data_IF_153383278292
#
_entry.id   IF_153383278292
#
_cell.length_a   1.000
_cell.length_b   1.000
_cell.length_c   1.000
_cell.angle_alpha   90.00
_cell.angle_beta   90.00
_cell.angle_gamma   90.00
#
_symmetry.space_group_name_H-M   'P 1'
#
loop_
_entity.id
_entity.type
_entity.pdbx_description
1 polymer ?
#
# COMPACT_ATOMS: atom_id res chain seq x y z
N UNK A 1 -35.27 11.26 -71.06
CA UNK A 1 -35.82 11.77 -70.00
C UNK A 1 -34.44 11.21 -69.10
N UNK A 2 -33.84 12.30 -68.31
CA UNK A 2 -33.82 13.17 -67.12
C UNK A 2 -33.65 12.33 -65.88
N UNK A 3 -32.69 12.75 -65.09
CA UNK A 3 -32.21 12.75 -63.82
C UNK A 3 -33.02 11.66 -62.56
N UNK A 4 -31.74 11.13 -62.00
CA UNK A 4 -30.63 11.53 -61.38
C UNK A 4 -30.47 10.36 -60.05
N UNK A 5 -28.86 10.36 -59.88
CA UNK A 5 -28.39 11.24 -58.97
C UNK A 5 -26.94 10.65 -58.88
N UNK A 6 -25.63 11.19 -58.46
CA UNK A 6 -24.32 10.73 -58.08
C UNK A 6 -23.85 11.68 -57.25
N UNK A 7 -23.84 11.88 -55.84
CA UNK A 7 -23.21 12.98 -55.02
C UNK A 7 -22.02 12.55 -54.03
N UNK A 8 -21.20 12.35 -53.67
CA UNK A 8 -20.55 13.17 -52.96
C UNK A 8 -19.50 11.91 -52.42
N UNK A 9 -18.79 11.87 -53.62
CA UNK A 9 -16.49 11.53 -52.84
C UNK A 9 -16.18 12.82 -52.40
N UNK A 10 -15.98 12.70 -51.15
CA UNK A 10 -14.98 13.93 -50.48
C UNK A 10 -13.27 14.16 -50.98
N UNK A 11 -13.36 15.26 -51.88
CA UNK A 11 -12.34 15.71 -52.18
C UNK A 11 -11.13 16.78 -50.88
N UNK A 12 -10.16 15.94 -51.07
CA UNK A 12 -9.24 17.04 -49.72
C UNK A 12 -7.86 17.93 -50.40
N UNK A 13 -8.27 18.97 -50.47
CA UNK A 13 -7.43 20.06 -50.26
C UNK A 13 -7.51 21.09 -49.76
N UNK A 14 -6.87 21.46 -48.59
CA UNK A 14 -6.61 23.30 -48.85
C UNK A 14 -6.60 23.66 -47.30
N UNK A 15 -5.50 23.57 -46.23
CA UNK A 15 -5.72 23.46 -44.80
C UNK A 15 -4.12 24.73 -44.99
N UNK A 16 -4.18 25.55 -45.77
CA UNK A 16 -2.93 26.75 -45.77
C UNK A 16 -3.70 28.19 -46.54
N UNK A 17 -4.36 28.69 -45.53
CA UNK A 17 -4.79 30.00 -45.74
C UNK A 17 -5.42 30.76 -44.74
N UNK A 18 -5.45 29.67 -43.20
CA UNK A 18 -5.86 31.24 -42.21
C UNK A 18 -4.21 31.34 -41.21
N UNK A 19 -3.81 31.66 -41.96
CA UNK A 19 -2.42 32.50 -41.58
C UNK A 19 -1.68 33.77 -41.58
N UNK A 20 -2.65 34.33 -42.24
CA UNK A 20 -2.40 35.33 -42.94
C UNK A 20 -3.81 36.68 -42.84
N UNK A 21 -3.78 37.27 -41.77
CA UNK A 21 -4.59 38.12 -41.37
C UNK A 21 -5.03 38.43 -40.14
N UNK A 22 -3.90 39.06 -39.08
CA UNK A 22 -4.06 40.02 -38.20
C UNK A 22 -2.61 41.04 -37.50
N UNK A 23 -2.66 41.71 -38.57
CA UNK A 23 -1.86 42.92 -38.54
C UNK A 23 -2.28 44.38 -39.29
N UNK A 24 -2.05 45.50 -39.16
CA UNK A 24 -1.97 45.95 -37.98
C UNK A 24 -2.32 47.03 -37.38
N UNK A 25 -2.51 47.89 -36.15
CA UNK A 25 -2.83 49.23 -35.90
C UNK A 25 -2.13 49.28 -34.63
N UNK A 26 -1.38 50.01 -33.72
CA UNK A 26 -0.79 51.48 -34.40
C UNK A 26 0.29 52.26 -33.62
N UNK A 27 1.31 52.37 -33.63
CA UNK A 27 2.48 53.01 -32.57
C UNK A 27 2.59 53.61 -31.62
N UNK A 28 2.63 54.26 -30.57
CA UNK A 28 2.93 55.43 -29.46
C UNK A 28 3.68 54.98 -28.06
N UNK A 29 4.77 55.60 -28.01
CA UNK A 29 5.86 55.56 -27.19
C UNK A 29 5.37 56.13 -25.75
N UNK A 30 5.51 55.48 -24.78
CA UNK A 30 6.55 55.87 -23.38
C UNK A 30 6.88 55.12 -22.31
N UNK A 31 7.55 54.71 -21.58
CA UNK A 31 8.47 54.04 -21.16
C UNK A 31 7.61 54.02 -19.36
N UNK A 32 7.28 53.15 -18.71
CA UNK A 32 7.14 52.78 -17.16
C UNK A 32 8.06 51.18 -16.96
N UNK A 33 9.00 51.25 -16.26
CA UNK A 33 9.20 50.22 -15.51
C UNK A 33 8.67 49.69 -14.22
N UNK A 34 7.50 48.98 -14.90
CA UNK A 34 6.89 48.20 -14.46
C UNK A 34 7.56 46.64 -14.17
N UNK A 35 7.79 45.97 -12.84
CA UNK A 35 8.32 43.99 -12.98
C UNK A 35 7.21 44.35 -12.31
N UNK A 36 5.82 43.80 -13.39
CA UNK A 36 4.28 43.08 -13.64
C UNK A 36 4.79 41.56 -14.24
N UNK A 37 4.71 40.54 -13.37
CA UNK A 37 4.56 39.02 -13.64
C UNK A 37 2.87 39.36 -14.52
N UNK A 38 3.97 39.55 -16.08
CA UNK A 38 2.60 39.32 -16.79
C UNK A 38 1.66 37.66 -16.89
N UNK A 39 0.73 38.01 -16.59
CA UNK A 39 -0.36 36.59 -16.58
C UNK A 39 -0.50 36.50 -18.15
N UNK A 40 0.87 35.36 -18.88
CA UNK A 40 0.78 34.59 -19.39
C UNK A 40 -0.44 33.69 -19.56
N UNK A 41 -1.12 34.14 -20.52
CA UNK A 41 -2.32 33.98 -20.92
C UNK A 41 -2.02 32.03 -20.89
N UNK A 42 -2.65 30.68 -19.78
CA UNK A 42 -2.15 29.53 -19.92
C UNK A 42 -2.85 29.42 -21.15
N UNK A 43 -2.41 28.96 -22.43
CA UNK A 43 -2.97 28.07 -23.69
C UNK A 43 -3.82 27.12 -23.19
N UNK A 44 -4.73 26.77 -23.59
CA UNK A 44 -5.89 25.96 -23.42
C UNK A 44 -5.08 24.46 -23.35
N UNK A 45 -5.28 23.57 -22.00
CA UNK A 45 -4.27 22.35 -21.97
C UNK A 45 -5.00 21.30 -22.90
N UNK A 46 -4.41 20.80 -23.20
CA UNK A 46 -4.83 19.71 -24.43
C UNK A 46 -5.35 18.57 -23.53
N UNK A 47 -5.70 17.83 -24.32
CA UNK A 47 -6.97 16.45 -23.81
C UNK A 47 -5.93 15.77 -23.36
N UNK A 48 -4.95 15.35 -23.95
CA UNK A 48 -4.05 14.31 -23.66
C UNK A 48 -2.51 14.83 -22.78
N UNK A 49 -2.49 16.16 -22.23
CA UNK A 49 -1.64 16.42 -21.52
C UNK A 49 -1.74 16.10 -19.79
N UNK A 50 -0.67 15.46 -19.74
CA UNK A 50 -0.52 14.64 -18.53
C UNK A 50 -0.48 15.71 -16.91
N UNK A 51 -1.53 14.77 -15.99
CA UNK A 51 -1.31 15.70 -14.85
C UNK A 51 -0.38 16.17 -14.88
N UNK A 52 -0.49 17.65 -13.75
CA UNK A 52 0.72 18.14 -13.11
C UNK A 52 0.25 18.06 -11.44
N UNK A 53 1.40 17.52 -10.64
CA UNK A 53 1.47 17.34 -9.58
C UNK A 53 2.60 18.01 -8.66
N UNK A 54 2.86 18.82 -7.84
CA UNK A 54 4.43 19.04 -6.69
C UNK A 54 4.53 18.28 -6.25
N UNK A 55 3.43 16.57 -5.83
CA UNK A 55 3.93 16.14 -4.72
C UNK A 55 4.71 14.99 -5.61
N UNK A 56 4.82 14.71 -6.92
CA UNK A 56 5.80 14.12 -7.83
C UNK A 56 7.35 13.96 -7.19
N UNK A 57 7.42 15.10 -6.38
CA UNK A 57 9.20 15.15 -6.01
C UNK A 57 9.26 14.57 -4.21
N UNK A 58 7.97 14.57 -3.62
CA UNK A 58 8.49 13.87 -2.39
C UNK A 58 9.27 12.48 -2.10
N UNK A 59 9.33 12.67 -1.08
CA UNK A 59 10.52 11.40 -1.06
C UNK A 59 10.55 10.81 0.72
N UNK A 60 10.81 9.68 0.77
CA UNK A 60 11.24 8.92 2.05
C UNK A 60 12.63 8.36 1.70
N UNK A 61 13.40 8.46 3.67
CA UNK A 61 14.54 8.17 3.44
C UNK A 61 14.57 6.49 3.10
N UNK A 62 15.38 6.23 2.30
CA UNK A 62 15.11 4.79 2.22
C UNK A 62 16.28 4.17 3.19
N UNK A 63 17.44 4.72 3.70
CA UNK A 63 18.09 4.19 5.55
C UNK A 63 17.25 4.67 6.55
N UNK A 64 17.26 3.39 7.57
CA UNK A 64 17.03 3.83 8.63
C UNK A 64 17.22 2.39 9.47
N UNK A 65 16.72 2.59 11.02
CA UNK A 65 16.52 1.46 11.41
C UNK A 65 15.67 0.23 11.69
N UNK A 66 14.33 1.13 10.63
CA UNK A 66 13.51 0.13 10.05
C UNK A 66 13.06 0.75 9.11
N UNK A 67 12.39 -0.34 7.61
CA UNK A 67 12.16 0.07 6.40
C UNK A 67 11.26 0.66 6.76
N UNK A 68 10.77 1.79 5.69
CA UNK A 68 9.96 2.71 5.07
C UNK A 68 8.58 1.58 4.73
N UNK A 69 7.80 2.41 5.25
CA UNK A 69 6.08 2.07 4.54
C UNK A 69 5.14 1.66 5.52
N UNK A 70 6.02 1.40 6.47
CA UNK A 70 4.85 0.68 8.04
C UNK A 70 4.31 2.16 8.64
N UNK A 71 5.36 2.68 9.49
CA UNK A 71 4.81 3.93 10.28
C UNK A 71 4.68 5.44 9.24
N UNK A 72 5.17 5.01 7.87
CA UNK A 72 5.37 6.45 7.36
C UNK A 72 3.49 6.81 6.35
N UNK A 73 3.02 7.66 6.97
CA UNK A 73 1.92 8.14 6.13
C UNK A 73 1.09 7.60 4.96
N UNK A 74 0.15 6.97 5.06
CA UNK A 74 0.00 5.70 3.95
C UNK A 74 -0.52 7.16 3.01
N UNK A 75 0.37 6.64 1.66
CA UNK A 75 -0.28 7.98 0.77
C UNK A 75 -1.52 7.42 -0.22
N UNK A 76 -1.77 7.59 -1.45
CA UNK A 76 -3.21 7.58 -1.75
C UNK A 76 -2.97 5.89 -2.81
N UNK A 77 -2.00 5.53 -3.46
CA UNK A 77 -2.06 4.19 -4.19
C UNK A 77 -1.32 3.38 -3.05
N UNK A 78 -1.50 2.05 -2.87
CA UNK A 78 -0.81 0.91 -2.89
C UNK A 78 -0.67 -0.36 -3.60
N UNK A 79 0.21 -0.61 -3.20
CA UNK A 79 0.15 -2.45 -4.21
C UNK A 79 1.20 -3.58 -3.08
N UNK A 80 0.43 -4.67 -3.22
CA UNK A 80 1.36 -5.92 -2.21
C UNK A 80 1.16 -6.91 -3.40
N UNK A 81 2.79 -7.32 -3.81
CA UNK A 81 2.92 -8.03 -4.50
C UNK A 81 3.64 -9.01 -4.13
N UNK A 82 3.43 -10.46 -3.86
CA UNK A 82 4.35 -11.49 -3.57
C UNK A 82 5.00 -12.50 -4.38
N UNK A 83 5.50 -13.32 -4.16
CA UNK A 83 6.35 -13.89 -5.24
C UNK A 83 7.15 -14.95 -4.85
N UNK A 84 7.27 -15.97 -5.52
CA UNK A 84 8.32 -16.94 -5.17
C UNK A 84 9.71 -16.42 -6.13
N UNK A 85 10.75 -17.57 -4.81
CA UNK A 85 12.27 -17.16 -5.27
C UNK A 85 12.43 -18.29 -5.67
N UNK A 86 13.29 -17.85 -6.79
CA UNK A 86 13.80 -18.55 -7.76
C UNK A 86 15.61 -18.87 -7.91
N UNK A 87 16.09 -18.31 -7.01
CA UNK A 87 17.29 -18.62 -6.51
C UNK A 87 18.04 -19.77 -6.59
N UNK A 88 18.74 -20.50 -6.72
CA UNK A 88 18.87 -21.68 -6.34
C UNK A 88 19.75 -22.88 -5.08
N UNK A 89 20.56 -21.09 -4.79
CA UNK A 89 21.41 -21.57 -3.68
C UNK A 89 21.97 -19.89 -3.01
N UNK A 90 22.46 -19.41 -1.88
CA UNK A 90 22.90 -18.86 -0.64
C UNK A 90 23.24 -17.81 -1.81
N UNK A 91 24.13 -17.61 -2.82
CA UNK A 91 24.41 -16.96 -3.73
C UNK A 91 23.77 -16.20 -4.00
N UNK A 92 23.16 -16.77 -5.31
CA UNK A 92 21.83 -16.22 -5.67
C UNK A 92 20.85 -15.59 -4.70
N UNK A 93 20.63 -15.76 -3.38
CA UNK A 93 19.79 -15.08 -2.81
C UNK A 93 20.56 -13.76 -2.53
N UNK A 94 21.76 -14.03 -1.65
CA UNK A 94 22.29 -12.86 -1.35
C UNK A 94 22.02 -11.66 -2.92
N UNK A 95 22.19 -12.42 -3.84
CA UNK A 95 22.47 -11.40 -4.92
C UNK A 95 21.04 -10.76 -5.63
N UNK A 96 19.94 -11.62 -5.21
CA UNK A 96 18.89 -10.89 -5.36
C UNK A 96 18.32 -10.01 -3.98
N UNK A 97 18.98 -10.11 -3.24
CA UNK A 97 18.64 -8.96 -2.17
C UNK A 97 19.47 -7.50 -2.37
N UNK A 98 21.01 -7.90 -2.30
CA UNK A 98 21.56 -6.95 -2.80
C UNK A 98 21.16 -5.92 -4.58
N UNK A 99 20.78 -6.66 -5.37
CA UNK A 99 19.97 -5.88 -6.41
C UNK A 99 18.65 -5.51 -6.11
N UNK A 100 17.79 -6.04 -5.05
CA UNK A 100 16.69 -5.52 -4.44
C UNK A 100 16.97 -4.42 -3.66
N UNK A 101 18.20 -3.93 -3.44
CA UNK A 101 18.74 -3.05 -1.96
C UNK A 101 18.96 -1.90 -3.13
N UNK A 102 19.47 -2.01 -3.98
CA UNK A 102 20.13 -1.01 -5.65
C UNK A 102 19.05 -0.32 -6.12
N UNK A 103 18.00 -1.41 -6.36
CA UNK A 103 16.59 -0.98 -7.53
C UNK A 103 15.82 0.27 -6.11
N UNK A 104 15.77 -0.41 -4.81
CA UNK A 104 14.90 0.59 -4.05
C UNK A 104 15.07 1.58 -3.77
N UNK A 105 16.67 1.69 -3.19
CA UNK A 105 17.39 2.96 -3.08
C UNK A 105 17.48 4.22 -3.99
N UNK A 106 17.46 3.63 -5.55
CA UNK A 106 17.13 4.53 -6.80
C UNK A 106 15.32 5.15 -7.26
N UNK A 107 14.45 3.93 -6.53
CA UNK A 107 13.15 4.20 -7.25
C UNK A 107 12.78 5.38 -5.72
N UNK A 108 13.30 4.67 -4.70
CA UNK A 108 12.57 5.68 -4.01
C UNK A 108 13.25 6.77 -4.00
N UNK A 109 13.79 7.31 -4.25
CA UNK A 109 15.00 8.56 -4.53
C UNK A 109 14.92 9.25 -5.89
N UNK A 110 14.30 8.60 -6.73
CA UNK A 110 14.18 8.77 -8.14
C UNK A 110 15.60 9.57 -8.74
N UNK A 111 15.95 9.87 -10.13
CA UNK A 111 16.94 10.11 -10.73
C UNK A 111 17.05 9.76 -12.57
N UNK A 112 17.93 11.07 -12.90
CA UNK A 112 18.22 10.38 -14.74
C UNK A 112 18.42 8.82 -14.85
N UNK A 113 17.76 8.47 -15.81
CA UNK A 113 17.87 7.23 -16.26
C UNK A 113 18.96 7.16 -17.19
N UNK A 114 20.04 6.70 -17.02
CA UNK A 114 21.31 6.69 -17.86
C UNK A 114 21.18 5.90 -19.46
N UNK A 115 21.28 7.23 -20.75
CA UNK A 115 21.46 6.29 -21.81
C UNK A 115 22.23 4.99 -22.13
N UNK A 116 21.59 4.50 -22.78
CA UNK A 116 22.73 3.41 -23.72
C UNK A 116 22.71 3.04 -24.91
N UNK A 117 22.96 2.04 -25.52
CA UNK A 117 23.43 2.19 -26.95
C UNK A 117 21.77 1.20 -27.62
N UNK A 118 21.80 2.53 -28.62
CA UNK A 118 20.20 2.35 -28.89
C UNK A 118 19.71 0.93 -29.54
N UNK A 119 21.28 -0.02 -29.57
CA UNK A 119 21.10 -1.79 -29.79
C UNK A 119 20.35 -1.96 -28.57
N UNK A 120 20.38 -1.64 -27.58
CA UNK A 120 20.28 -2.69 -26.41
C UNK A 120 18.48 -2.52 -25.46
N UNK A 121 18.16 -2.99 -25.23
CA UNK A 121 16.85 -2.83 -24.17
C UNK A 121 16.96 -1.44 -23.42
N UNK A 122 16.62 -0.87 -23.06
CA UNK A 122 16.11 0.65 -22.35
C UNK A 122 16.57 -0.03 -20.94
N UNK A 123 17.13 0.78 -20.20
CA UNK A 123 17.61 0.67 -18.74
C UNK A 123 16.10 0.42 -17.64
N UNK A 124 15.15 1.28 -18.46
CA UNK A 124 14.05 1.65 -17.86
C UNK A 124 12.68 1.29 -18.73
N UNK A 125 11.58 1.02 -18.02
CA UNK A 125 10.43 1.21 -18.60
C UNK A 125 9.68 2.37 -19.44
N UNK A 126 9.71 3.64 -18.84
CA UNK A 126 9.82 5.13 -20.07
C UNK A 126 8.96 5.26 -19.33
N UNK A 127 8.16 4.47 -17.73
CA UNK A 127 6.92 5.16 -18.08
C UNK A 127 6.45 6.52 -17.16
N UNK A 128 7.28 6.93 -16.14
CA UNK A 128 7.78 8.05 -15.78
C UNK A 128 8.93 8.99 -16.44
N UNK A 129 9.14 8.73 -17.61
CA UNK A 129 9.95 9.68 -18.32
C UNK A 129 11.27 9.15 -17.92
N UNK A 130 12.28 10.02 -18.76
CA UNK A 130 14.43 9.87 -18.28
C UNK A 130 14.44 9.98 -17.03
N UNK A 131 13.43 10.70 -16.08
CA UNK A 131 14.41 11.03 -15.23
C UNK A 131 12.60 10.44 -14.05
N UNK A 132 13.01 9.38 -13.62
CA UNK A 132 12.60 9.18 -12.74
C UNK A 132 11.86 9.80 -11.43
N UNK A 133 10.56 9.59 -11.26
CA UNK A 133 9.92 10.66 -10.00
C UNK A 133 9.84 9.94 -8.80
N UNK A 134 10.20 10.28 -7.35
CA UNK A 134 9.98 9.38 -6.59
C UNK A 134 8.45 9.04 -5.75
N UNK A 135 7.39 10.35 -6.09
CA UNK A 135 6.33 10.29 -5.56
C UNK A 135 6.13 9.70 -4.57
N UNK A 136 6.19 10.07 -3.52
CA UNK A 136 6.32 9.76 -1.88
C UNK A 136 6.31 8.09 -1.75
N UNK A 137 7.43 7.02 -2.99
CA UNK A 137 6.91 6.03 -2.57
C UNK A 137 8.02 5.88 -1.75
N UNK A 138 7.56 3.80 -1.15
CA UNK A 138 7.95 3.47 -0.25
C UNK A 138 7.95 2.29 -1.01
N UNK A 139 9.21 1.78 -0.85
CA UNK A 139 9.28 -0.36 -0.80
C UNK A 139 9.13 -1.02 0.20
N UNK A 140 8.57 -1.85 0.60
CA UNK A 140 9.10 -2.58 2.16
C UNK A 140 9.05 -4.21 2.07
N UNK A 141 10.08 -4.50 2.03
CA UNK A 141 10.28 -6.03 1.81
C UNK A 141 10.00 -7.06 3.02
N UNK A 142 9.71 -8.25 2.60
CA UNK A 142 8.82 -9.19 4.10
C UNK A 142 9.60 -10.24 3.34
N UNK A 143 9.43 -11.36 4.45
CA UNK A 143 10.20 -12.43 3.68
C UNK A 143 8.98 -13.52 4.30
N UNK A 144 8.32 -14.15 3.49
CA UNK A 144 7.81 -15.57 4.00
C UNK A 144 7.95 -17.02 4.85
N UNK A 145 6.80 -17.37 5.22
CA UNK A 145 7.15 -18.83 6.13
C UNK A 145 8.26 -19.80 5.45
N UNK A 146 8.05 -19.99 4.25
CA UNK A 146 8.13 -20.64 2.89
C UNK A 146 9.72 -20.58 2.40
N UNK A 147 10.32 -18.95 2.83
CA UNK A 147 11.85 -18.91 2.39
C UNK A 147 12.71 -19.59 3.76
N UNK A 148 12.19 -19.96 4.76
CA UNK A 148 13.20 -20.90 5.97
C UNK A 148 12.73 -22.10 5.31
N UNK A 149 12.63 -22.81 4.16
CA UNK A 149 12.82 -24.50 3.76
C UNK A 149 14.38 -24.52 3.82
N UNK A 150 14.51 -25.95 3.56
CA UNK A 150 15.69 -26.18 3.23
C UNK A 150 16.61 -25.69 2.51
N UNK A 151 16.20 -24.83 1.28
CA UNK A 151 16.86 -24.40 0.16
C UNK A 151 18.27 -23.63 0.37
N UNK A 152 18.08 -22.64 1.31
CA UNK A 152 19.26 -21.78 1.94
C UNK A 152 19.85 -21.88 3.22
N UNK A 153 19.63 -23.08 3.81
CA UNK A 153 19.92 -23.21 5.39
C UNK A 153 19.56 -21.96 6.54
N UNK A 154 18.08 -21.47 6.46
CA UNK A 154 17.81 -20.66 6.88
C UNK A 154 16.82 -20.79 8.20
N UNK A 155 16.07 -22.31 7.98
CA UNK A 155 15.09 -22.52 8.93
C UNK A 155 16.04 -22.25 10.64
N UNK A 156 17.00 -22.75 10.99
CA UNK A 156 17.45 -22.38 12.51
C UNK A 156 17.31 -21.08 12.82
N UNK A 157 17.34 -20.08 12.24
CA UNK A 157 17.08 -18.39 12.32
C UNK A 157 15.79 -18.06 12.10
N UNK A 158 15.03 -18.93 11.41
CA UNK A 158 13.47 -18.49 11.31
C UNK A 158 12.88 -17.55 12.69
N UNK A 159 12.10 -16.32 12.67
CA UNK A 159 11.51 -15.63 13.40
C UNK A 159 9.89 -16.04 14.18
N UNK A 160 10.38 -16.72 15.59
CA UNK A 160 9.65 -17.93 15.68
C UNK A 160 7.93 -18.05 15.67
N UNK A 161 7.50 -16.47 15.61
CA UNK A 161 6.13 -16.55 15.20
C UNK A 161 6.05 -16.63 13.49
N UNK A 162 6.71 -16.42 12.79
CA UNK A 162 6.59 -16.83 11.29
C UNK A 162 5.92 -17.83 11.35
N UNK A 163 5.08 -18.09 10.72
CA UNK A 163 4.34 -19.20 10.19
C UNK A 163 3.61 -19.42 9.01
N UNK A 164 3.34 -20.14 8.27
CA UNK A 164 2.17 -20.00 6.94
C UNK A 164 0.77 -19.65 7.63
N UNK A 165 0.31 -18.93 6.89
CA UNK A 165 -1.17 -18.56 6.93
C UNK A 165 -2.29 -19.68 6.70
N UNK A 166 -2.96 -19.97 7.85
CA UNK A 166 -4.43 -21.32 7.73
C UNK A 166 -5.31 -20.48 7.46
N UNK A 167 -6.45 -21.21 7.13
CA UNK A 167 -8.17 -20.70 6.70
C UNK A 167 -8.31 -20.41 8.43
N UNK A 168 -9.46 -19.23 8.30
CA UNK A 168 -10.39 -18.95 9.40
C UNK A 168 -11.25 -19.26 9.08
N UNK A 169 -12.60 -19.68 10.05
CA UNK A 169 -13.78 -19.95 9.52
C UNK A 169 -14.42 -19.59 8.68
N UNK A 170 -14.66 -18.42 8.29
CA UNK A 170 -15.12 -17.30 6.85
C UNK A 170 -14.39 -17.90 5.78
N UNK A 171 -13.06 -17.56 6.01
CA UNK A 171 -12.39 -17.72 4.36
C UNK A 171 -12.67 -18.61 3.19
N UNK A 172 -12.49 -18.44 2.29
CA UNK A 172 -12.53 -19.23 0.94
C UNK A 172 -11.13 -18.68 -0.13
N UNK A 173 -10.30 -18.68 0.81
CA UNK A 173 -9.27 -18.81 0.24
C UNK A 173 -8.35 -19.45 -0.87
N UNK A 174 -8.44 -18.63 -2.04
CA UNK A 174 -7.93 -19.26 -3.55
C UNK A 174 -6.27 -19.18 -3.40
N UNK A 175 -5.71 -20.64 -3.57
CA UNK A 175 -4.66 -20.60 -3.40
C UNK A 175 -3.48 -20.20 -3.97
N UNK A 176 -3.76 -19.48 -5.64
CA UNK A 176 -2.96 -18.71 -6.14
C UNK A 176 -2.54 -17.49 -6.04
N UNK A 177 -3.79 -17.01 -4.90
CA UNK A 177 -3.97 -16.08 -4.26
C UNK A 177 -3.12 -15.54 -2.60
N UNK A 178 -2.59 -16.56 -2.24
CA UNK A 178 -2.14 -17.18 -0.92
C UNK A 178 -0.53 -17.26 -1.09
N UNK A 179 0.12 -16.88 0.11
CA UNK A 179 1.90 -16.97 0.26
C UNK A 179 2.49 -16.44 -0.06
N UNK A 180 3.77 -16.94 -0.30
CA UNK A 180 4.87 -16.65 -1.26
C UNK A 180 6.00 -16.41 -0.52
N UNK A 181 7.29 -16.73 -1.08
CA UNK A 181 8.69 -16.74 -0.33
C UNK A 181 8.99 -14.80 0.30
N UNK A 182 8.42 -14.23 -0.75
CA UNK A 182 8.70 -12.95 -0.50
C UNK A 182 7.37 -12.22 -0.75
N UNK A 183 7.18 -11.30 -0.31
CA UNK A 183 6.45 -9.74 -0.46
C UNK A 183 7.15 -8.80 -0.51
N UNK A 184 6.81 -7.88 -1.14
CA UNK A 184 6.96 -6.26 -1.58
C UNK A 184 5.49 -5.43 -1.34
N UNK A 185 5.59 -4.28 -0.11
CA UNK A 185 4.37 -3.73 -0.69
C UNK A 185 5.04 -2.49 -1.04
N UNK A 186 4.39 -1.61 -2.02
CA UNK A 186 4.60 -0.73 -3.02
C UNK A 186 4.08 0.68 -2.71
N UNK A 187 4.27 1.76 -2.26
CA UNK A 187 3.19 2.82 -1.91
C UNK A 187 3.32 4.42 -2.33
N UNK A 188 2.75 5.09 -2.85
CA UNK A 188 3.53 6.21 -3.75
C UNK A 188 1.82 6.82 -3.81
N UNK A 189 1.98 8.11 -4.09
CA UNK A 189 1.08 9.13 -4.63
C UNK A 189 -0.36 8.94 -5.59
N UNK A 190 0.44 8.54 -6.89
CA UNK A 190 0.11 7.39 -7.92
C UNK A 190 0.37 5.50 -8.25
N UNK A 191 -0.68 5.29 -8.93
CA UNK A 191 -0.66 4.04 -8.91
C UNK A 191 0.25 3.67 -10.01
N UNK A 192 1.02 4.67 -11.18
CA UNK A 192 1.89 4.53 -12.44
C UNK A 192 3.21 4.35 -11.64
N UNK A 193 3.37 4.95 -10.47
CA UNK A 193 4.98 4.96 -9.54
C UNK A 193 5.13 3.39 -8.68
N UNK A 194 4.11 2.78 -8.25
CA UNK A 194 3.45 1.47 -8.07
C UNK A 194 4.33 0.91 -9.50
N UNK A 195 3.99 0.54 -9.89
CA UNK A 195 3.55 -0.26 -11.25
C UNK A 195 4.66 0.06 -11.86
N UNK A 196 5.87 1.53 -12.40
CA UNK A 196 6.25 1.22 -12.62
C UNK A 196 7.73 0.63 -11.67
N UNK A 197 7.69 0.74 -10.19
CA UNK A 197 8.68 0.20 -9.41
C UNK A 197 8.47 -1.31 -9.32
N UNK A 198 7.65 -2.38 -9.60
CA UNK A 198 7.20 -3.32 -9.94
C UNK A 198 7.90 -3.86 -11.24
N UNK A 199 7.69 -3.27 -12.33
CA UNK A 199 8.41 -3.38 -13.94
C UNK A 199 9.68 -3.00 -13.45
N UNK A 200 10.66 -2.39 -13.10
CA UNK A 200 11.79 -2.33 -12.67
C UNK A 200 12.37 -3.56 -12.23
N UNK A 201 11.72 -3.82 -11.07
CA UNK A 201 12.64 -4.76 -10.03
C UNK A 201 12.35 -6.17 -10.71
N UNK A 202 11.06 -6.81 -11.54
CA UNK A 202 10.80 -7.79 -12.32
C UNK A 202 11.73 -7.87 -13.66
N UNK A 203 12.35 -6.51 -14.16
CA UNK A 203 13.39 -6.52 -15.31
C UNK A 203 14.60 -6.66 -14.75
N UNK A 204 14.85 -6.41 -13.56
CA UNK A 204 16.48 -6.62 -13.12
C UNK A 204 16.47 -7.68 -12.48
N UNK A 205 15.37 -8.84 -11.98
CA UNK A 205 15.34 -9.72 -11.32
C UNK A 205 14.59 -10.90 -11.82
N UNK A 206 14.31 -10.89 -13.45
CA UNK A 206 13.79 -12.31 -13.63
C UNK A 206 13.93 -13.51 -13.74
N UNK A 207 15.08 -13.95 -13.40
CA UNK A 207 16.07 -15.22 -13.13
C UNK A 207 15.60 -15.44 -11.47
N UNK A 208 15.29 -14.58 -10.96
CA UNK A 208 15.48 -14.69 -9.10
C UNK A 208 14.10 -14.12 -8.45
N UNK A 209 13.17 -14.03 -9.17
CA UNK A 209 11.96 -13.92 -8.79
C UNK A 209 10.84 -14.03 -9.70
N UNK A 210 9.61 -14.99 -8.86
CA UNK A 210 8.41 -15.29 -9.83
C UNK A 210 6.80 -14.12 -9.13
N UNK A 211 6.75 -13.20 -9.83
CA UNK A 211 5.70 -12.85 -9.39
C UNK A 211 4.10 -13.95 -9.27
N UNK A 212 4.16 -13.99 -7.73
CA UNK A 212 2.72 -15.18 -7.48
C UNK A 212 1.26 -14.64 -7.47
N UNK A 213 1.41 -13.60 -6.81
CA UNK A 213 0.05 -12.81 -7.21
C UNK A 213 0.20 -11.00 -6.67
N UNK A 214 -0.97 -10.36 -7.09
CA UNK A 214 -0.84 -9.18 -7.02
C UNK A 214 -2.10 -8.77 -6.54
N UNK A 215 -2.20 -7.71 -5.43
CA UNK A 215 -3.30 -6.96 -5.17
C UNK A 215 -2.93 -5.04 -5.29
N UNK A 216 -3.17 -4.43 -5.70
CA UNK A 216 -3.69 -2.81 -6.22
C UNK A 216 -4.66 -2.56 -5.16
N UNK A 217 -4.51 -1.51 -4.75
CA UNK A 217 -5.77 -0.36 -4.24
C UNK A 217 -4.94 1.03 -3.75
N UNK A 218 -6.36 1.74 -3.50
CA UNK A 218 -6.46 3.07 -3.25
C UNK A 218 -6.93 3.36 -1.87
N UNK A 219 -6.53 4.58 -1.50
CA UNK A 219 -7.67 5.44 -0.50
C UNK A 219 -7.94 6.67 -0.84
N UNK A 220 -8.96 6.97 -0.75
CA UNK A 220 -9.31 8.49 -1.22
C UNK A 220 -9.15 9.63 -0.78
N UNK A 221 -8.67 10.17 -1.22
CA UNK A 221 -7.69 11.58 -1.37
C UNK A 221 -9.02 12.62 -0.55
N UNK A 222 -8.50 13.22 0.50
CA UNK A 222 -9.43 14.08 0.98
C UNK A 222 -8.76 15.65 0.58
N UNK A 223 -9.77 16.60 0.70
CA UNK A 223 -9.25 18.27 -0.11
C UNK A 223 -8.39 18.10 1.86
N UNK A 224 -7.36 19.19 1.16
CA UNK A 224 -6.67 20.21 2.19
C UNK A 224 -7.15 20.16 3.75
N UNK A 225 -6.56 19.74 4.70
CA UNK A 225 -7.50 20.41 6.27
C UNK A 225 -7.01 21.69 6.06
N UNK A 226 -8.07 22.43 6.67
CA UNK A 226 -8.60 23.51 7.36
C UNK A 226 -8.08 24.14 8.54
N UNK A 227 -7.41 24.85 8.42
CA UNK A 227 -7.03 25.90 9.93
C UNK A 227 -7.69 25.30 11.23
N UNK A 228 -7.14 24.72 11.95
CA UNK A 228 -7.98 24.29 13.00
C UNK A 228 -8.94 23.21 12.95
N UNK A 229 -8.95 22.54 11.36
CA UNK A 229 -9.54 20.95 11.57
C UNK A 229 -8.44 19.76 11.93
N UNK A 230 -9.35 18.98 12.57
CA UNK A 230 -7.99 17.90 12.96
C UNK A 230 -8.35 16.70 11.84
N UNK A 231 -6.87 16.07 11.73
CA UNK A 231 -7.31 15.07 10.38
C UNK A 231 -7.96 13.76 10.52
N UNK A 232 -8.86 13.30 9.55
CA UNK A 232 -9.90 12.65 9.50
C UNK A 232 -8.99 10.92 9.03
N UNK A 233 -8.88 10.05 9.89
CA UNK A 233 -9.34 8.75 8.62
C UNK A 233 -9.63 8.68 7.50
N UNK A 234 -8.90 7.93 6.51
CA UNK A 234 -9.59 7.68 4.85
C UNK A 234 -10.81 6.37 4.93
N UNK A 235 -11.57 6.56 3.94
CA UNK A 235 -12.49 6.28 3.98
C UNK A 235 -12.24 4.31 3.32
N UNK A 236 -12.48 2.94 3.86
CA UNK A 236 -12.90 2.23 3.66
C UNK A 236 -14.09 1.97 2.23
N UNK A 237 -13.94 0.98 1.71
CA UNK A 237 -15.50 1.03 0.46
C UNK A 237 -16.92 0.19 1.19
N UNK A 238 -16.67 0.31 2.57
CA UNK A 238 -18.05 -0.13 3.11
C UNK A 238 -18.38 1.72 3.55
N UNK A 239 -17.62 2.69 3.62
CA UNK A 239 -17.77 3.89 3.67
C UNK A 239 -17.95 4.35 5.10
N UNK A 240 -16.84 3.51 6.06
CA UNK A 240 -16.88 3.69 6.97
C UNK A 240 -15.37 4.28 7.49
N UNK A 241 -15.09 5.21 8.35
CA UNK A 241 -13.79 6.18 8.74
C UNK A 241 -12.85 4.40 9.00
N UNK A 242 -11.12 4.40 8.60
CA UNK A 242 -10.85 3.18 8.83
C UNK A 242 -9.64 3.71 8.87
N UNK A 243 -8.90 3.43 10.10
CA UNK A 243 -7.74 4.28 10.79
C UNK A 243 -7.91 4.37 12.38
N UNK A 244 -8.79 4.98 13.02
CA UNK A 244 -9.27 5.70 14.45
C UNK A 244 -8.99 5.62 15.15
N UNK A 245 -8.88 4.06 15.17
CA UNK A 245 -8.50 3.21 16.85
C UNK A 245 -7.31 2.69 16.65
N UNK A 246 -5.94 3.13 15.69
CA UNK A 246 -4.81 2.57 15.57
C UNK A 246 -4.05 3.37 16.59
N UNK A 247 -2.66 2.31 17.30
CA UNK A 247 -1.97 2.83 17.61
C UNK A 247 -1.23 3.98 17.51
N UNK A 248 -0.79 4.99 17.85
CA UNK A 248 0.24 6.48 17.59
C UNK A 248 1.16 6.16 16.59
N UNK A 249 1.24 6.17 15.47
CA UNK A 249 2.56 5.50 14.53
C UNK A 249 3.88 6.59 15.13
N UNK A 250 3.58 8.13 15.24
CA UNK A 250 4.09 9.14 15.83
C UNK A 250 5.07 8.81 17.34
N UNK A 251 4.34 7.71 18.00
CA UNK A 251 4.63 7.17 19.72
C UNK A 251 5.84 6.40 19.44
N UNK A 252 6.79 6.72 18.89
CA UNK A 252 8.42 5.69 19.54
C UNK A 252 8.05 4.38 20.50
N UNK A 253 7.99 4.84 21.55
CA UNK A 253 7.30 3.91 22.74
C UNK A 253 6.68 2.93 22.46
N UNK A 254 5.18 3.85 21.67
CA UNK A 254 4.16 2.56 21.87
C UNK A 254 4.23 1.62 20.00
N UNK A 255 5.17 2.14 19.13
CA UNK A 255 5.68 1.28 18.14
C UNK A 255 6.82 0.41 18.66
N UNK A 256 7.29 0.62 19.54
CA UNK A 256 8.25 -0.20 20.18
C UNK A 256 7.88 -1.26 21.13
N UNK A 257 7.05 -1.34 21.23
CA UNK A 257 6.07 -1.75 22.13
C UNK A 257 4.78 -2.52 21.31
N UNK A 258 4.60 -2.52 20.22
CA UNK A 258 3.32 -2.74 20.00
C UNK A 258 4.11 -3.65 18.32
N UNK A 259 4.68 -2.97 17.47
CA UNK A 259 4.71 -3.04 16.12
C UNK A 259 6.62 -3.78 16.18
N UNK A 260 7.25 -2.66 16.33
CA UNK A 260 9.10 -3.60 16.49
C UNK A 260 9.70 -4.72 17.17
N UNK A 261 10.10 -5.51 16.52
CA UNK A 261 10.82 -6.46 17.27
C UNK A 261 11.53 -5.93 18.45
N UNK A 262 11.62 -6.44 19.09
CA UNK A 262 12.94 -5.68 20.43
C UNK A 262 14.54 -6.78 20.66
N UNK A 263 15.90 -5.84 20.43
CA UNK A 263 16.60 -6.16 20.74
C UNK A 263 16.65 -6.98 22.34
N UNK A 264 17.17 -8.32 22.32
CA UNK A 264 16.87 -8.93 23.40
C UNK A 264 15.93 -9.38 23.84
N UNK A 265 14.60 -9.42 22.91
CA UNK A 265 13.54 -10.16 23.17
C UNK A 265 13.65 -11.69 22.95
N UNK A 266 13.04 -13.01 22.99
CA UNK A 266 13.60 -14.35 22.41
C UNK A 266 13.01 -14.53 20.87
N UNK A 267 12.98 -13.50 20.32
CA UNK A 267 13.57 -13.88 18.80
C UNK A 267 14.68 -13.63 18.58
N UNK A 268 15.22 -14.73 17.36
CA UNK A 268 16.25 -14.27 16.35
C UNK A 268 17.13 -12.93 16.25
N UNK A 269 18.23 -12.67 17.26
CA UNK A 269 18.87 -11.36 16.89
C UNK A 269 18.93 -10.82 15.69
N UNK A 270 18.79 -11.09 14.60
CA UNK A 270 18.57 -10.23 13.38
C UNK A 270 17.65 -9.90 13.04
N UNK A 271 16.55 -10.49 13.58
CA UNK A 271 15.03 -10.18 13.40
C UNK A 271 14.76 -8.49 14.10
N UNK A 272 15.68 -8.15 15.40
CA UNK A 272 15.15 -6.68 15.85
C UNK A 272 15.57 -5.68 15.22
N UNK A 273 14.24 -5.14 15.54
CA UNK A 273 13.93 -3.56 14.23
C UNK A 273 12.90 -4.13 13.09
N UNK A 274 12.79 -5.45 13.05
CA UNK A 274 11.64 -6.26 11.98
C UNK A 274 10.47 -5.94 12.50
N UNK A 275 9.18 -6.68 11.72
CA UNK A 275 8.36 -6.69 12.57
C UNK A 275 7.46 -7.53 11.15
N UNK A 276 6.17 -8.37 12.31
CA UNK A 276 5.56 -9.36 11.37
C UNK A 276 4.61 -8.49 10.52
N UNK A 277 4.12 -8.65 9.50
CA UNK A 277 3.37 -8.38 8.33
C UNK A 277 1.81 -9.59 8.15
N UNK A 278 0.76 -8.96 8.22
CA UNK A 278 -0.55 -9.73 7.93
C UNK A 278 -0.93 -9.30 6.62
N UNK A 279 -0.73 -9.66 5.77
CA UNK A 279 -2.34 -9.35 4.74
C UNK A 279 -3.05 -10.25 4.34
N UNK A 280 -4.32 -9.69 3.72
CA UNK A 280 -5.48 -10.54 3.56
C UNK A 280 -5.85 -9.45 2.21
N UNK A 281 -6.56 -10.37 1.72
CA UNK A 281 -7.28 -9.59 0.39
C UNK A 281 -8.61 -10.21 0.71
N UNK A 282 -9.84 -9.29 1.68
CA UNK A 282 -11.00 -9.01 1.61
C UNK A 282 -11.83 -8.53 1.27
N UNK A 283 -12.43 -9.59 0.15
CA UNK A 283 -14.03 -9.25 -0.83
C UNK A 283 -15.24 -8.60 0.38
N UNK A 284 -15.40 -7.13 -0.65
CA UNK A 284 -16.85 -6.69 0.15
C UNK A 284 -18.08 -7.20 -0.74
N UNK A 285 -19.05 -7.61 -0.03
CA UNK A 285 -20.72 -7.51 -0.73
C UNK A 285 -20.93 -6.55 -0.99
N UNK A 286 -20.59 -5.61 -1.61
CA UNK A 286 -21.42 -3.99 -1.76
C UNK A 286 -22.50 -3.94 -1.85
N UNK A 287 -22.88 -4.84 -2.75
CA UNK A 287 -24.04 -4.71 -2.97
C UNK A 287 -25.34 -5.13 -2.02
N UNK A 288 -25.14 -6.08 -1.49
CA UNK A 288 -25.99 -6.27 0.12
C UNK A 288 -25.86 -4.84 0.91
N UNK A 289 -24.10 -4.61 1.13
CA UNK A 289 -24.06 -3.54 1.91
C UNK A 289 -24.81 -2.36 1.77
N UNK A 290 -25.14 -1.98 0.35
CA UNK A 290 -25.43 -0.58 0.34
C UNK A 290 -27.26 -0.77 0.18
N UNK A 291 -27.87 -2.07 0.36
CA UNK A 291 -29.65 -2.29 0.81
C UNK A 291 -29.66 -2.34 2.45
N UNK A 292 -28.36 -2.65 3.03
CA UNK A 292 -28.80 -3.16 4.42
C UNK A 292 -29.22 -1.42 5.26
N UNK A 293 -30.17 -1.38 6.33
CA UNK A 293 -30.32 0.40 7.14
C UNK A 293 -28.79 0.39 7.54
N UNK A 294 -29.07 1.84 7.65
CA UNK A 294 -27.66 2.94 8.48
C UNK A 294 -27.75 2.27 9.69
N UNK A 295 -28.91 2.24 10.55
CA UNK A 295 -28.37 2.00 11.86
C UNK A 295 -28.07 0.56 11.98
N UNK A 296 -28.45 -0.50 11.16
CA UNK A 296 -27.77 -1.96 11.13
C UNK A 296 -26.23 -1.88 10.70
N UNK A 297 -25.59 -1.47 9.84
CA UNK A 297 -24.29 -1.07 9.39
C UNK A 297 -23.40 -0.54 10.43
N UNK A 298 -24.03 0.69 11.34
CA UNK A 298 -23.34 1.20 12.09
C UNK A 298 -23.27 0.16 13.38
N UNK A 299 -24.89 -0.71 13.48
CA UNK A 299 -24.42 -1.37 14.61
C UNK A 299 -23.64 -2.94 14.41
N UNK A 300 -23.31 -3.10 13.25
CA UNK A 300 -22.34 -3.96 12.69
C UNK A 300 -20.66 -3.79 13.01
N UNK A 301 -20.36 -2.19 12.27
CA UNK A 301 -19.24 -1.39 13.03
C UNK A 301 -18.75 -1.43 14.87
N UNK A 302 -20.02 -0.86 15.24
CA UNK A 302 -19.73 -0.42 16.55
C UNK A 302 -19.70 1.25 16.57
N UNK A 303 -19.40 2.25 15.28
CA UNK A 303 -19.04 3.33 15.60
C UNK A 303 -20.16 3.91 14.48
N UNK A 304 -20.59 5.35 14.20
CA UNK A 304 -21.55 6.56 13.28
C UNK A 304 -20.60 6.61 12.38
N UNK A 305 -21.45 6.29 11.07
CA UNK A 305 -20.65 5.90 9.94
C UNK A 305 -20.24 7.21 9.03
N UNK A 306 -20.86 8.39 9.57
CA UNK A 306 -20.63 9.59 8.66
C UNK A 306 -19.88 10.36 9.61
N UNK A 307 -19.44 10.21 10.83
CA UNK A 307 -18.34 10.89 11.81
C UNK A 307 -17.41 9.98 12.05
N UNK A 308 -17.54 9.01 11.83
CA UNK A 308 -16.41 7.72 12.39
C UNK A 308 -15.85 7.56 14.15
N UNK A 309 -17.17 8.19 15.09
CA UNK A 309 -17.45 8.58 16.31
C UNK A 309 -17.85 7.18 16.80
N UNK A 310 -17.28 6.90 18.06
CA UNK A 310 -17.77 5.72 19.35
C UNK A 310 -19.84 5.82 18.83
N UNK A 311 -20.16 4.70 19.29
CA UNK A 311 -21.69 5.09 19.30
C UNK A 311 -22.04 5.83 20.83
N UNK A 312 -21.40 6.55 21.86
CA UNK A 312 -21.47 6.94 22.82
C UNK A 312 -21.16 8.21 22.74
N UNK A 313 -19.86 8.63 21.50
CA UNK A 313 -19.09 9.38 21.27
C UNK A 313 -20.03 10.58 20.67
N UNK A 314 -18.48 11.50 20.11
CA UNK A 314 -19.20 12.91 19.55
C UNK A 314 -17.98 12.55 18.46
N UNK A 315 -17.05 12.82 18.24
CA UNK A 315 -15.48 12.92 17.20
C UNK A 315 -15.23 11.09 17.13
N UNK A 316 -14.33 11.46 15.93
CA UNK A 316 -13.89 10.25 15.24
C UNK A 316 -12.47 10.10 16.30
N UNK A 317 -11.67 10.75 17.45
CA UNK A 317 -11.00 10.48 18.15
C UNK A 317 -11.42 10.47 19.37
N UNK A 318 -12.51 10.37 20.03
CA UNK A 318 -13.63 9.42 21.27
C UNK A 318 -13.29 8.21 20.96
N UNK A 319 -13.26 7.93 22.23
CA UNK A 319 -12.62 6.53 22.76
C UNK A 319 -14.00 5.60 23.27
N UNK A 320 -14.69 5.02 23.06
CA UNK A 320 -15.96 4.49 24.09
C UNK A 320 -15.50 3.60 25.02
N UNK A 321 -16.72 4.05 25.76
CA UNK A 321 -16.51 3.34 27.66
C UNK A 321 -17.18 1.81 27.95
N UNK A 322 -16.75 1.13 27.52
CA UNK A 322 -17.74 -0.27 27.97
C UNK A 322 -17.93 -0.51 29.27
N UNK A 323 -16.87 0.64 30.13
CA UNK A 323 -17.53 -0.44 31.24
C UNK A 323 -18.72 0.44 32.02
N UNK A 324 -19.25 1.58 31.12
CA UNK A 324 -20.51 2.42 31.41
C UNK A 324 -21.47 1.53 30.45
N UNK A 325 -21.43 0.15 29.60
CA UNK A 325 -21.83 0.06 28.66
C UNK A 325 -21.38 -1.49 28.41
N UNK A 326 -21.88 -2.24 29.67
CA UNK A 326 -21.26 -3.41 29.84
C UNK A 326 -22.16 -5.01 29.42
N UNK A 327 -23.63 -4.39 29.33
CA UNK A 327 -24.76 -5.64 28.18
C UNK A 327 -24.57 -5.12 26.34
N UNK A 328 -23.53 -4.47 25.85
CA UNK A 328 -23.96 -3.98 24.79
C UNK A 328 -25.06 -3.12 24.36
N UNK A 329 -25.70 -2.27 24.71
CA UNK A 329 -26.69 -1.54 24.62
C UNK A 329 -26.56 -0.77 23.70
N UNK A 330 -25.58 0.04 23.78
CA UNK A 330 -25.04 0.99 23.15
C UNK A 330 -23.60 0.72 21.60
N UNK A 331 -22.80 0.18 22.00
CA UNK A 331 -21.97 -0.59 20.98
C UNK A 331 -21.95 -1.87 21.61
N UNK A 332 -22.27 -2.76 20.74
CA UNK A 332 -22.86 -4.33 20.66
C UNK A 332 -21.86 -4.79 20.94
N UNK A 333 -21.88 -6.02 21.64
CA UNK A 333 -20.82 -7.16 22.21
C UNK A 333 -20.93 -7.37 21.35
N UNK A 334 -21.13 -8.11 19.88
CA UNK A 334 -20.62 -8.73 18.45
C UNK A 334 -20.20 -7.34 17.87
N UNK A 335 -20.58 -6.34 17.90
CA UNK A 335 -19.96 -5.26 16.73
C UNK A 335 -18.29 -5.49 16.44
N UNK A 336 -17.91 -5.31 15.18
CA UNK A 336 -16.52 -4.99 14.84
C UNK A 336 -15.23 -4.37 15.55
N UNK A 337 -15.59 -3.46 16.37
CA UNK A 337 -14.48 -3.19 16.88
C UNK A 337 -14.35 -3.31 18.51
N UNK A 338 -15.73 -3.61 18.83
CA UNK A 338 -15.54 -4.34 20.46
C UNK A 338 -15.34 -5.46 20.14
N UNK A 339 -15.35 -6.86 19.41
CA UNK A 339 -14.93 -7.70 18.80
C UNK A 339 -13.47 -7.62 18.90
N UNK A 340 -13.12 -6.93 17.97
CA UNK A 340 -11.48 -6.47 17.40
C UNK A 340 -10.72 -6.23 19.24
N UNK A 341 -10.83 -5.07 20.04
CA UNK A 341 -10.66 -4.85 20.62
C UNK A 341 -11.54 -4.84 21.99
N UNK A 342 -11.83 -5.03 22.65
CA UNK A 342 -12.61 -5.16 24.18
C UNK A 342 -11.99 -4.11 25.30
N UNK A 343 -10.48 -3.78 24.81
CA UNK A 343 -9.88 -2.60 25.45
C UNK A 343 -10.32 -2.58 26.86
N UNK A 344 -9.87 -4.22 27.65
CA UNK A 344 -9.40 -4.70 28.35
C UNK A 344 -7.91 -4.16 29.16
N UNK A 345 -7.23 -4.54 30.21
CA UNK A 345 -5.87 -4.36 30.42
C UNK A 345 -5.05 -5.50 29.56
N UNK A 346 -5.96 -6.68 29.87
CA UNK A 346 -5.07 -7.78 28.77
C UNK A 346 -5.41 -7.63 27.61
N UNK A 347 -5.96 -6.88 26.75
CA UNK A 347 -5.87 -6.78 25.35
C UNK A 347 -5.47 -5.51 24.56
N UNK A 348 -4.59 -4.68 25.83
CA UNK A 348 -3.57 -3.96 25.16
C UNK A 348 -2.66 -4.40 24.40
N UNK A 349 -2.13 -5.76 24.33
CA UNK A 349 -1.16 -6.25 24.22
C UNK A 349 -1.28 -7.27 22.70
N UNK A 350 -2.48 -6.87 22.11
CA UNK A 350 -3.13 -7.15 21.18
C UNK A 350 -3.50 -6.24 20.26
N UNK A 351 -3.15 -5.02 20.52
CA UNK A 351 -3.09 -3.71 19.40
C UNK A 351 -2.39 -3.93 18.15
N UNK A 352 -2.59 -3.65 16.98
CA UNK A 352 -2.04 -4.07 15.74
C UNK A 352 -2.00 -2.86 14.95
N UNK A 353 -1.09 -2.28 14.41
CA UNK A 353 -0.99 -1.34 12.95
C UNK A 353 -1.43 -1.52 11.49
N UNK A 354 -2.81 -0.94 11.12
CA UNK A 354 -3.41 -0.97 9.97
C UNK A 354 -3.41 -0.14 9.17
N UNK A 355 -2.73 -0.62 8.15
CA UNK A 355 -1.90 0.06 6.94
C UNK A 355 -2.90 -0.76 5.68
N UNK A 356 -4.38 -0.21 5.56
CA UNK A 356 -4.99 -1.13 4.05
C UNK A 356 -5.00 -0.40 3.27
N UNK A 357 -5.69 -0.97 2.59
CA UNK A 357 -6.11 0.19 0.51
C UNK A 357 -7.27 -0.50 0.51
N UNK A 358 -8.22 0.14 -0.21
CA UNK A 358 -9.01 -0.17 -0.71
C UNK A 358 -9.09 -0.97 -2.83
N UNK A 359 -9.23 -2.30 -2.29
CA UNK A 359 -9.45 -2.89 -4.02
C UNK A 359 -10.60 -2.60 -5.00
N UNK A 360 -10.11 -2.73 -6.63
CA UNK A 360 -11.55 -2.73 -7.12
C UNK A 360 -10.73 -3.39 -8.41
N UNK A 361 -11.10 -4.74 -8.92
CA UNK A 361 -10.63 -5.57 -9.52
C UNK A 361 -11.48 -5.77 -10.95
N UNK A 362 -12.59 -4.94 -10.96
CA UNK A 362 -13.95 -5.22 -12.02
C UNK A 362 -14.80 -5.58 -11.37
N UNK A 363 -15.70 -6.66 -12.19
CA UNK A 363 -16.92 -7.06 -12.11
C UNK A 363 -17.00 -8.70 -12.23
N UNK A 364 -17.83 -9.53 -10.90
CA UNK A 364 -17.51 -11.25 -11.14
C UNK A 364 -18.50 -11.70 -12.02
N UNK A 365 -18.49 -12.99 -12.91
CA UNK A 365 -19.40 -13.76 -13.48
C UNK A 365 -20.88 -13.48 -13.01
N UNK A 366 -21.63 -12.88 -12.00
CA UNK A 366 -22.58 -13.03 -11.51
C UNK A 366 -23.58 -11.23 -11.96
N UNK A 367 -22.05 -10.32 -12.05
CA UNK A 367 -22.81 -8.93 -12.29
C UNK A 367 -22.02 -8.11 -10.87
N UNK A 368 -21.73 -9.12 -9.92
CA UNK A 368 -21.20 -8.05 -8.90
C UNK A 368 -19.63 -7.35 -8.85
N UNK A 369 -19.66 -6.34 -8.39
CA UNK A 369 -18.21 -5.27 -8.27
C UNK A 369 -17.74 -6.46 -7.31
N UNK A 370 -16.20 -6.73 -8.04
CA UNK A 370 -15.05 -7.28 -7.68
C UNK A 370 -13.74 -5.86 -6.85
N UNK A 371 -14.43 -5.88 -5.22
CA UNK A 371 -14.15 -4.72 -4.68
C UNK A 371 -14.21 -5.35 -2.49
N UNK A 372 -13.05 -4.71 -2.68
CA UNK A 372 -12.58 -5.14 -1.12
C UNK A 372 -11.72 -4.39 -0.06
N UNK A 373 -10.98 -4.68 0.59
CA UNK A 373 -10.22 -4.26 1.32
C UNK A 373 -9.09 -5.35 1.39
N UNK A 374 -8.01 -4.59 0.75
CA UNK A 374 -5.97 -5.43 1.02
C UNK A 374 -5.96 -4.79 2.44
N UNK A 375 -6.19 -5.90 3.41
CA UNK A 375 -6.03 -5.46 4.49
C UNK A 375 -4.48 -6.10 4.63
N UNK A 376 -4.02 -4.56 5.33
CA UNK A 376 -2.45 -5.01 5.82
C UNK A 376 -2.40 -4.22 7.22
N UNK A 377 -1.62 -5.58 8.20
CA UNK A 377 -1.46 -5.05 10.01
C UNK A 377 0.12 -5.74 10.17
N UNK A 378 0.90 -4.17 10.85
CA UNK A 378 2.21 -4.45 11.41
C UNK A 378 2.07 -4.94 12.95
N UNK A 379 2.87 -5.68 13.67
CA UNK A 379 2.99 -6.20 14.41
C UNK A 379 4.11 -6.61 15.35
N UNK A 380 4.61 -6.67 16.75
CA UNK A 380 5.92 -7.33 16.68
C UNK A 380 5.23 -8.95 17.49
N UNK A 381 4.72 -9.50 17.58
CA UNK A 381 4.22 -11.10 17.39
C UNK A 381 2.79 -11.05 17.05
N UNK A 382 3.45 -11.67 15.89
CA UNK A 382 2.38 -12.07 14.81
C UNK A 382 1.20 -12.87 15.47
N UNK A 383 1.20 -13.78 16.43
CA UNK A 383 0.30 -14.70 17.22
C UNK A 383 -0.89 -13.52 18.44
N UNK A 384 -0.17 -12.79 19.17
CA UNK A 384 -0.97 -11.89 20.15
C UNK A 384 -1.29 -10.64 19.10
N UNK A 385 -0.92 -10.16 17.75
CA UNK A 385 -1.58 -9.23 17.05
C UNK A 385 -2.68 -9.93 16.38
N UNK A 386 -2.37 -9.89 15.19
CA UNK A 386 -3.34 -10.41 14.12
C UNK A 386 -4.06 -11.72 14.45
N UNK A 387 -3.52 -12.85 14.57
CA UNK A 387 -4.27 -13.56 14.97
C UNK A 387 -5.28 -13.84 15.82
N UNK A 388 -4.71 -13.28 17.00
CA UNK A 388 -5.58 -13.13 18.36
C UNK A 388 -6.53 -12.19 17.96
N UNK A 389 -6.64 -11.19 17.25
CA UNK A 389 -7.89 -10.16 16.89
C UNK A 389 -8.31 -11.00 15.98
N UNK A 390 -8.01 -11.61 14.71
CA UNK A 390 -9.16 -12.36 13.70
C UNK A 390 -9.69 -13.83 14.44
N UNK A 391 -9.32 -14.12 15.49
CA UNK A 391 -9.75 -15.15 16.07
C UNK A 391 -11.02 -14.62 16.94
N UNK A 392 -10.81 -13.74 17.67
CA UNK A 392 -12.30 -13.06 17.77
C UNK A 392 -13.04 -12.29 17.33
N UNK A 393 -12.76 -12.10 16.35
CA UNK A 393 -13.54 -11.27 15.05
C UNK A 393 -14.12 -12.62 14.10
N UNK A 394 -13.73 -14.42 14.69
CA UNK A 394 -14.77 -15.31 14.25
C UNK A 394 -16.03 -15.38 14.27
N UNK A 395 -16.79 -15.29 13.36
CA UNK A 395 -18.36 -15.19 13.75
C UNK A 395 -19.09 -14.06 13.97
N UNK A 396 -18.33 -12.73 13.66
CA UNK A 396 -18.63 -11.51 13.31
C UNK A 396 -20.17 -10.82 12.47
N UNK A 397 -20.94 -10.22 12.98
CA UNK A 397 -22.47 -9.74 11.63
C UNK A 397 -21.47 -9.48 10.49
N UNK A 398 -20.23 -8.92 10.61
CA UNK A 398 -19.56 -8.27 9.10
C UNK A 398 -19.27 -9.27 8.49
N UNK A 399 -19.34 -10.63 9.04
CA UNK A 399 -18.84 -11.93 7.68
C UNK A 399 -19.90 -11.82 7.06
N UNK A 400 -21.30 -11.05 6.91
CA UNK A 400 -22.34 -11.30 6.16
C UNK A 400 -21.55 -10.71 4.64
N UNK A 401 -20.82 -9.99 5.27
CA UNK A 401 -20.42 -8.73 3.91
C UNK A 401 -19.25 -8.47 3.61
N UNK A 402 -18.37 -9.58 4.27
CA UNK A 402 -17.19 -10.02 3.62
C UNK A 402 -16.81 -11.27 3.71
N UNK A 403 -15.75 -11.23 2.72
CA UNK A 403 -15.11 -12.59 2.74
C UNK A 403 -13.20 -12.58 2.35
N UNK A 404 -12.67 -13.30 3.16
CA UNK A 404 -11.20 -13.01 2.83
C UNK A 404 -10.86 -14.39 1.75
N UNK A 405 -10.28 -14.24 1.05
CA UNK A 405 -10.09 -14.60 -0.27
C UNK A 405 -8.72 -14.61 -0.48
N UNK A 406 -7.87 -14.48 0.44
CA UNK A 406 -6.11 -14.73 -0.09
C UNK A 406 -5.33 -13.56 0.77
N UNK A 407 -4.02 -14.37 0.31
CA UNK A 407 -3.01 -13.18 1.64
C UNK A 407 -1.94 -14.07 2.10
N UNK A 408 -1.38 -13.25 3.06
CA UNK A 408 -0.25 -14.30 4.08
C UNK A 408 0.43 -13.55 4.87
N UNK A 409 1.41 -14.67 5.56
CA UNK A 409 1.92 -13.61 6.59
C UNK A 409 3.62 -13.95 6.05
N UNK A 410 3.99 -12.53 6.54
CA UNK A 410 5.46 -12.93 6.36
C UNK A 410 6.23 -11.70 7.34
N UNK A 411 7.75 -11.77 7.77
CA UNK A 411 8.42 -11.15 7.99
C UNK A 411 8.84 -9.94 7.58
N UNK A 412 8.34 -8.96 8.09
CA UNK A 412 9.29 -7.59 7.30
C UNK A 412 10.45 -7.24 7.90
N UNK A 413 11.75 -7.56 7.25
CA UNK A 413 12.93 -6.99 7.74
C UNK A 413 13.22 -5.97 8.20
N UNK A 414 14.70 -6.09 9.01
CA UNK A 414 14.76 -4.82 9.45
C UNK A 414 15.36 -3.86 8.62
N UNK A 415 15.49 -2.52 8.69
CA UNK A 415 16.07 -1.63 7.99
C UNK A 415 17.30 -1.21 7.41
N UNK A 416 17.84 -0.90 6.64
CA UNK A 416 19.25 -0.55 6.17
C UNK A 416 19.60 0.34 6.52
N UNK A 417 20.67 0.20 7.21
CA UNK A 417 21.30 1.52 8.54
C UNK A 417 22.05 2.42 7.79
N UNK A 418 22.82 2.28 6.51
CA UNK A 418 24.15 2.84 6.08
C UNK A 418 24.51 2.46 4.48
N UNK A 419 25.05 2.85 3.63
CA UNK A 419 25.59 2.41 2.52
C UNK A 419 26.32 0.93 2.37
N UNK A 420 26.91 0.19 3.79
CA UNK A 420 27.73 -0.77 3.51
C UNK A 420 26.60 -2.25 3.69
N UNK A 421 25.45 -1.56 4.22
CA UNK A 421 24.16 -2.35 4.70
C UNK A 421 23.35 -2.79 3.40
N UNK A 422 22.71 -4.04 3.57
CA UNK A 422 21.65 -4.19 2.67
C UNK A 422 20.21 -5.01 3.16
N UNK A 423 19.52 -4.74 2.27
CA UNK A 423 18.28 -5.55 2.66
C UNK A 423 18.30 -6.50 2.90
N UNK A 424 17.83 -7.52 4.54
CA UNK A 424 18.16 -9.34 4.55
C UNK A 424 19.88 -9.45 4.88
N UNK A 425 20.58 -8.75 5.13
CA UNK A 425 22.43 -9.09 5.05
C UNK A 425 21.95 -9.66 6.33
N UNK A 426 21.38 -9.24 7.44
CA UNK A 426 21.48 -9.32 9.02
C UNK A 426 20.97 -10.62 8.88
N UNK A 427 19.66 -11.26 8.22
CA UNK A 427 19.60 -12.54 8.07
C UNK A 427 20.19 -13.72 7.48
N UNK A 428 21.17 -13.28 6.51
CA UNK A 428 21.97 -13.96 6.10
C UNK A 428 23.07 -14.34 7.45
N UNK A 429 24.07 -13.60 8.12
CA UNK A 429 25.17 -13.12 8.46
C UNK A 429 24.65 -14.01 9.96
N UNK A 430 23.25 -13.99 10.30
CA UNK A 430 22.79 -15.25 11.40
C UNK A 430 22.64 -16.29 10.76
N UNK A 431 22.80 -16.97 9.56
CA UNK A 431 22.48 -18.23 9.62
C UNK A 431 23.56 -18.74 9.09
N UNK A 432 24.73 -18.32 8.75
CA UNK A 432 26.36 -18.39 8.31
C UNK A 432 27.11 -18.86 9.63
N UNK A 433 26.71 -18.01 10.94
CA UNK A 433 27.16 -18.43 12.10
C UNK A 433 26.84 -19.86 12.90
N UNK A 434 25.35 -20.45 12.63
CA UNK A 434 25.17 -21.28 12.75
C UNK A 434 25.45 -22.76 12.23
N UNK A 435 26.01 -22.72 10.62
CA UNK A 435 26.63 -23.76 10.08
C UNK A 435 28.07 -23.83 10.56
N UNK A 436 29.14 -22.95 11.24
CA UNK A 436 29.96 -23.32 11.54
C UNK A 436 30.13 -24.00 12.78
N UNK A 437 29.08 -23.73 13.83
CA UNK A 437 28.81 -24.44 14.96
C UNK A 437 28.22 -25.89 15.15
N UNK A 438 28.11 -26.26 14.65
CA UNK A 438 27.58 -27.68 13.82
C UNK A 438 28.77 -28.49 13.35
#
# INVERSE_FOLDING_TARGET
MKDSDSKNAPISTDRRRVLLGLGAAGAAVAGASLTGNAFAATAPAQVTEAPKSEKTQDHNAFHGQHQSGIVNPRPTAGMMVSFDVLAQDREDLERMFRTLNERIAFLMTGGAVPQVDPKLPPLDSGILGPVVTPDNLTITVSVGDSLFDDRFGLESVKPKRLQRMVGFPNDALEADCCHGDLSIQFCSNAPDSNIHALRDIVKNLPDLLLVRWKQEGTVPAQAPLKPGQAPESARNFLGFRDGSANPDSNNQKTMNELVWVQPGSDEPAWAANGSYQAVRIIRNFVERWDRTPLQEQEAIFGRVKTTGAPMDGKTEADVPDYHKDPEGKITKLDSHIRLANPRTAETQRNLILRRPFNYSNGVNKNGQLDMGLLFICYQADLEKGFITVQTRLNGEPLEEYLKPIGGGYFFTLPGVVDNNDFIGRSLLAASAQTTKTA
#
